data_IF_410507701566
#
_entry.id   IF_410507701566
#
_cell.length_a   1.000
_cell.length_b   1.000
_cell.length_c   1.000
_cell.angle_alpha   90.00
_cell.angle_beta   90.00
_cell.angle_gamma   90.00
#
_symmetry.space_group_name_H-M   'P 1'
#
loop_
_entity.id
_entity.type
_entity.pdbx_description
1 polymer ?
#
# COMPACT_ATOMS: atom_id res chain seq x y z
N UNK A 1 4.53 8.27 2.91
CA UNK A 1 5.12 9.48 2.59
C UNK A 1 3.90 10.58 3.27
N UNK A 2 3.80 11.60 4.08
CA UNK A 2 2.56 12.34 4.57
C UNK A 2 1.87 12.88 3.33
N UNK A 3 0.53 13.00 3.51
CA UNK A 3 -0.29 13.12 2.72
C UNK A 3 -0.38 15.16 2.38
N UNK A 4 -0.42 15.28 1.22
CA UNK A 4 -0.07 16.28 0.71
C UNK A 4 -0.81 17.03 -1.05
N UNK A 5 -0.84 17.73 -1.47
CA UNK A 5 -2.01 17.50 -2.41
C UNK A 5 -0.83 16.56 -3.42
N UNK A 6 0.62 17.11 -3.58
CA UNK A 6 1.33 16.49 -4.63
C UNK A 6 1.54 14.86 -4.21
N UNK A 7 1.86 14.33 -3.27
CA UNK A 7 1.17 13.32 -3.05
C UNK A 7 0.32 12.61 -3.11
N UNK A 8 -0.76 13.00 -2.58
CA UNK A 8 -2.03 12.10 -3.09
C UNK A 8 -1.93 12.21 -4.16
N UNK A 9 -2.11 13.59 -5.07
CA UNK A 9 -1.61 13.58 -6.84
C UNK A 9 -1.09 12.35 -7.60
N UNK A 10 0.02 12.32 -6.83
CA UNK A 10 0.93 11.16 -7.15
C UNK A 10 0.16 9.31 -6.55
N UNK A 11 -0.53 9.24 -6.17
CA UNK A 11 -1.36 7.94 -5.64
C UNK A 11 -2.76 7.66 -6.67
N UNK A 12 -3.23 8.95 -6.66
CA UNK A 12 -4.04 8.83 -7.89
C UNK A 12 -3.93 8.63 -9.24
N UNK A 13 -2.68 9.35 -9.62
CA UNK A 13 -1.95 9.13 -11.22
C UNK A 13 -1.55 7.45 -11.43
N UNK A 14 -2.02 6.97 -10.00
CA UNK A 14 -1.26 5.30 -10.26
C UNK A 14 -2.52 4.17 -10.76
N UNK A 15 -4.03 5.03 -10.36
CA UNK A 15 -5.16 4.20 -11.51
C UNK A 15 -5.70 5.16 -12.75
N UNK A 16 -6.30 4.17 -13.59
CA UNK A 16 -6.74 4.99 -14.65
C UNK A 16 -8.19 5.52 -14.04
N UNK A 17 -8.59 6.89 -15.08
CA UNK A 17 -9.61 7.51 -14.90
C UNK A 17 -11.15 6.79 -14.44
N UNK A 18 -11.21 5.44 -14.82
CA UNK A 18 -12.22 5.00 -13.88
C UNK A 18 -11.65 3.90 -12.80
N UNK A 19 -11.02 4.04 -12.29
CA UNK A 19 -9.97 3.52 -10.96
C UNK A 19 -9.95 2.10 -11.42
N UNK A 20 -9.87 1.90 -12.26
CA UNK A 20 -9.53 0.70 -12.62
C UNK A 20 -10.81 -0.18 -12.94
N UNK A 21 -12.15 0.11 -13.20
CA UNK A 21 -13.08 -0.45 -13.42
C UNK A 21 -13.30 -0.74 -14.82
N UNK A 22 -14.14 -1.47 -15.55
CA UNK A 22 -13.93 -1.67 -17.17
C UNK A 22 -15.39 -2.90 -17.40
N UNK A 23 -16.09 -2.43 -18.18
CA UNK A 23 -16.97 -3.42 -18.93
C UNK A 23 -16.50 -4.06 -20.31
N UNK A 24 -16.55 -5.37 -20.59
CA UNK A 24 -15.99 -5.85 -21.98
C UNK A 24 -16.67 -7.11 -22.14
N UNK A 25 -17.31 -7.15 -23.37
CA UNK A 25 -18.52 -8.22 -24.03
C UNK A 25 -17.98 -9.95 -23.69
N UNK A 26 -16.77 -10.42 -23.96
CA UNK A 26 -16.25 -11.41 -23.48
C UNK A 26 -15.44 -11.45 -22.51
N UNK A 27 -14.39 -10.77 -21.78
CA UNK A 27 -13.74 -10.69 -20.76
C UNK A 27 -14.24 -10.42 -19.02
N UNK A 28 -15.58 -9.55 -19.52
CA UNK A 28 -15.81 -8.93 -17.82
C UNK A 28 -17.08 -8.67 -18.41
N UNK A 29 -18.73 -9.57 -18.76
CA UNK A 29 -19.70 -9.21 -19.21
C UNK A 29 -20.62 -7.87 -17.97
N UNK A 30 -20.36 -8.19 -17.15
CA UNK A 30 -20.38 -7.04 -15.66
C UNK A 30 -19.38 -5.97 -15.46
N UNK A 31 -19.80 -4.84 -14.81
CA UNK A 31 -18.69 -4.33 -14.48
C UNK A 31 -17.95 -4.87 -13.54
N UNK A 32 -16.68 -4.75 -13.97
CA UNK A 32 -15.40 -5.48 -12.98
C UNK A 32 -14.04 -4.98 -13.03
N UNK A 33 -13.25 -5.09 -12.20
CA UNK A 33 -12.27 -4.15 -11.59
C UNK A 33 -10.93 -5.34 -11.72
N UNK A 34 -9.64 -4.99 -12.26
CA UNK A 34 -8.70 -5.87 -12.25
C UNK A 34 -8.03 -5.41 -11.04
N UNK A 35 -7.92 -6.90 -10.67
CA UNK A 35 -7.47 -7.11 -9.14
C UNK A 35 -6.00 -5.68 -8.83
N UNK A 36 -5.13 -5.58 -9.36
CA UNK A 36 -4.03 -4.37 -9.19
C UNK A 36 -4.63 -3.16 -8.67
N UNK A 37 -5.87 -2.33 -9.28
CA UNK A 37 -5.90 -1.54 -9.17
C UNK A 37 -7.42 -1.01 -7.46
N UNK A 38 -7.82 -2.07 -7.81
CA UNK A 38 -8.26 -2.62 -6.42
C UNK A 38 -7.29 -2.57 -4.87
N UNK A 39 -6.09 -3.21 -5.16
CA UNK A 39 -5.24 -3.22 -4.33
C UNK A 39 -4.52 -1.94 -4.25
N UNK A 40 -4.36 -1.04 -4.96
CA UNK A 40 -3.37 -0.30 -4.78
C UNK A 40 -4.45 0.79 -4.33
N UNK A 41 -6.05 1.16 -4.42
CA UNK A 41 -6.58 1.96 -3.83
C UNK A 41 -6.57 1.33 -2.01
N UNK A 42 -6.78 -0.13 -1.93
CA UNK A 42 -6.49 -0.03 -0.32
C UNK A 42 -5.61 0.52 -0.12
N UNK A 43 -4.10 0.13 -0.54
CA UNK A 43 -3.20 0.43 0.07
C UNK A 43 -3.63 2.03 0.22
N UNK A 44 -4.01 2.88 -0.73
CA UNK A 44 -4.04 4.35 -0.05
C UNK A 44 -5.14 4.69 0.56
N UNK A 45 -6.19 4.02 0.57
CA UNK A 45 -6.74 4.22 1.93
C UNK A 45 -6.50 3.69 3.21
N UNK A 46 -4.90 2.91 3.28
CA UNK A 46 -4.39 2.67 4.38
C UNK A 46 -3.84 3.56 4.60
N UNK A 47 -3.04 4.10 3.63
CA UNK A 47 -2.30 5.09 3.83
C UNK A 47 -2.78 6.36 4.62
N UNK A 48 -4.04 6.97 4.12
CA UNK A 48 -4.47 8.21 4.38
C UNK A 48 -5.16 7.40 5.58
N UNK A 49 -5.59 6.37 6.20
CA UNK A 49 -5.97 6.60 7.45
C UNK A 49 -5.17 6.24 8.98
N UNK A 50 -3.70 5.19 8.12
CA UNK A 50 -2.95 6.07 9.15
C UNK A 50 -2.61 7.01 9.55
N UNK A 51 -2.11 8.35 8.64
CA UNK A 51 -2.08 9.74 9.13
C UNK A 51 -3.03 10.40 9.82
N UNK A 52 -4.50 10.63 9.32
CA UNK A 52 -5.62 10.75 10.03
C UNK A 52 -5.48 10.32 11.17
N UNK A 53 -5.11 8.65 11.83
CA UNK A 53 -5.35 8.56 13.05
C UNK A 53 -3.94 9.09 13.82
N UNK A 54 -3.08 10.37 13.08
CA UNK A 54 -2.22 9.95 13.95
C UNK A 54 -1.21 11.59 13.44
N UNK A 55 -2.88 12.93 13.98
CA UNK A 55 -2.50 14.52 13.61
C UNK A 55 -1.15 15.09 14.38
N UNK A 56 -0.90 14.27 15.41
CA UNK A 56 0.51 14.87 16.28
C UNK A 56 1.56 14.54 15.79
N UNK A 57 2.02 13.93 14.07
CA UNK A 57 2.56 13.48 13.27
C UNK A 57 2.89 14.56 12.20
N UNK A 58 1.51 14.91 11.66
CA UNK A 58 1.32 15.92 10.76
C UNK A 58 1.30 17.55 11.06
N UNK A 59 1.17 17.90 12.59
CA UNK A 59 2.04 18.88 12.63
C UNK A 59 3.26 19.14 12.73
N UNK A 60 3.84 17.96 13.49
CA UNK A 60 5.44 17.94 13.37
C UNK A 60 6.26 18.42 12.28
N UNK A 61 5.46 17.66 11.36
CA UNK A 61 6.08 17.53 9.98
C UNK A 61 5.62 18.89 9.20
N UNK A 62 4.58 19.80 9.52
CA UNK A 62 4.29 20.81 9.14
C UNK A 62 4.92 21.94 9.45
N UNK A 63 5.65 21.38 10.55
CA UNK A 63 6.40 22.46 11.63
C UNK A 63 7.97 22.53 11.18
N UNK A 64 8.34 21.86 10.00
CA UNK A 64 9.48 21.38 9.58
C UNK A 64 10.40 20.85 10.22
N UNK A 65 10.09 19.32 11.39
CA UNK A 65 10.71 18.46 11.77
C UNK A 65 11.02 17.69 10.85
N UNK A 66 11.69 17.85 9.71
CA UNK A 66 12.10 16.40 9.00
C UNK A 66 13.12 15.89 9.41
N UNK A 67 12.25 14.15 9.20
CA UNK A 67 13.42 13.06 9.97
C UNK A 67 14.24 13.17 8.76
N UNK A 68 14.69 13.34 7.93
CA UNK A 68 16.00 13.69 6.94
C UNK A 68 16.84 13.94 7.45
N UNK A 69 16.88 14.79 8.94
CA UNK A 69 17.87 15.12 9.20
C UNK A 69 18.56 14.48 10.64
N UNK A 70 18.11 13.49 11.28
CA UNK A 70 18.16 12.34 11.46
C UNK A 70 18.61 11.46 10.70
N UNK A 71 19.99 11.70 10.73
CA UNK A 71 21.05 10.62 10.18
C UNK A 71 20.82 9.24 10.58
N UNK A 72 20.75 8.81 9.65
CA UNK A 72 20.93 6.76 10.34
C UNK A 72 22.14 6.15 10.72
N UNK A 73 22.21 6.60 11.99
CA UNK A 73 23.04 5.71 13.28
C UNK A 73 22.53 4.38 13.50
N UNK A 74 22.50 3.41 12.17
CA UNK A 74 22.25 2.16 12.64
C UNK A 74 23.83 1.51 13.23
N UNK A 75 24.03 2.50 14.45
CA UNK A 75 24.55 1.52 15.81
C UNK A 75 23.87 1.00 16.51
N UNK A 76 23.07 -0.55 16.50
CA UNK A 76 22.61 -0.90 17.44
C UNK A 76 23.41 -0.34 18.81
N UNK A 77 22.28 -1.12 19.98
CA UNK A 77 22.60 -0.76 21.07
C UNK A 77 22.31 0.23 21.85
N UNK A 78 21.15 -0.03 23.16
CA UNK A 78 20.83 1.25 24.03
C UNK A 78 20.45 2.63 24.09
N UNK A 79 18.97 2.70 24.04
CA UNK A 79 18.39 2.72 25.47
C UNK A 79 16.69 2.26 25.39
N UNK A 80 16.39 1.50 26.53
CA UNK A 80 15.19 1.78 26.58
C UNK A 80 14.11 2.72 27.13
N UNK A 81 14.03 3.86 26.40
CA UNK A 81 12.97 5.03 26.94
C UNK A 81 12.01 4.43 26.24
N UNK A 82 10.69 4.96 27.15
CA UNK A 82 9.43 4.84 26.85
C UNK A 82 9.34 5.55 25.67
N UNK A 83 9.37 6.49 25.75
CA UNK A 83 9.13 7.72 24.61
C UNK A 83 9.72 7.55 22.78
N UNK A 84 8.57 6.15 22.74
CA UNK A 84 9.27 5.82 21.13
C UNK A 84 8.67 6.91 20.01
N UNK A 85 9.94 7.58 19.52
CA UNK A 85 9.79 8.68 18.43
C UNK A 85 8.41 8.07 17.34
N UNK A 86 7.72 8.53 17.72
CA UNK A 86 6.87 8.83 16.74
C UNK A 86 6.87 8.94 15.36
N UNK A 87 7.61 9.98 15.21
CA UNK A 87 7.72 10.20 13.68
C UNK A 87 8.64 9.47 12.76
N UNK A 88 9.80 8.74 13.76
CA UNK A 88 10.62 7.69 13.36
C UNK A 88 10.04 6.60 12.55
N UNK A 89 8.60 6.36 13.40
CA UNK A 89 7.56 4.98 13.14
C UNK A 89 7.19 5.39 12.23
N UNK A 90 6.54 6.45 12.28
CA UNK A 90 5.36 6.55 10.81
C UNK A 90 6.40 6.91 9.91
N UNK A 91 7.56 7.66 9.35
CA UNK A 91 8.49 7.48 8.50
C UNK A 91 8.85 6.29 8.01
N UNK A 92 9.16 5.15 8.71
CA UNK A 92 9.10 3.93 8.72
C UNK A 92 8.28 3.47 7.83
N UNK A 93 6.77 3.02 8.57
CA UNK A 93 5.82 2.57 8.02
C UNK A 93 5.83 3.57 6.83
N UNK A 94 5.76 4.61 6.56
CA UNK A 94 6.03 5.75 5.83
C UNK A 94 6.74 4.63 4.06
N UNK A 95 7.62 4.46 4.68
CA UNK A 95 8.61 3.65 3.39
C UNK A 95 8.35 2.18 3.42
N UNK A 96 7.91 1.87 4.08
CA UNK A 96 7.32 0.12 3.97
C UNK A 96 6.09 0.23 3.03
N UNK A 97 5.31 1.32 3.47
CA UNK A 97 3.78 1.17 2.69
C UNK A 97 4.15 1.30 0.87
N UNK A 98 5.39 2.21 0.71
CA UNK A 98 5.69 2.66 -0.68
C UNK A 98 6.96 1.55 -0.94
N UNK A 99 7.61 0.81 -0.07
CA UNK A 99 7.98 -1.13 -0.85
C UNK A 99 6.91 -2.35 -1.00
N UNK A 100 5.54 -1.96 -0.30
CA UNK A 100 4.52 -2.38 -0.89
C UNK A 100 3.69 -2.22 -2.18
N UNK A 101 3.34 -0.76 -2.22
CA UNK A 101 3.26 -0.39 -3.51
C UNK A 101 3.94 -0.43 -4.82
N UNK A 102 5.32 -0.34 -4.66
CA UNK A 102 5.95 -0.85 -5.93
C UNK A 102 5.93 -2.52 -5.98
N UNK A 103 5.91 -3.31 -5.22
CA UNK A 103 6.02 -4.61 -4.80
C UNK A 103 4.81 -4.85 -5.86
N UNK A 104 3.39 -4.16 -5.62
CA UNK A 104 2.05 -4.18 -6.73
C UNK A 104 2.36 -4.08 -7.87
N UNK A 105 3.37 -2.76 -7.97
CA UNK A 105 3.12 -2.24 -9.27
C UNK A 105 4.38 -3.46 -10.46
N UNK A 106 5.41 -4.15 -9.09
CA UNK A 106 6.34 -4.48 -9.97
C UNK A 106 5.61 -5.94 -10.69
N UNK A 107 4.69 -6.59 -9.72
CA UNK A 107 4.26 -8.23 -10.23
C UNK A 107 2.34 -7.69 -9.92
N UNK A 108 1.63 -7.04 -11.10
CA UNK A 108 0.46 -6.61 -10.88
C UNK A 108 -0.15 -7.85 -10.83
N UNK A 109 -1.44 -7.59 -10.14
CA UNK A 109 -2.24 -8.98 -10.26
C UNK A 109 -3.56 -8.83 -10.74
N UNK A 110 -3.31 -8.88 -12.39
CA UNK A 110 -4.51 -9.12 -13.44
C UNK A 110 -5.83 -9.70 -13.35
N UNK A 111 -5.75 -10.51 -12.49
CA UNK A 111 -7.21 -11.06 -12.09
C UNK A 111 -8.09 -10.01 -12.61
N UNK A 112 -9.74 -10.69 -12.76
CA UNK A 112 -10.84 -9.74 -13.69
C UNK A 112 -12.13 -9.89 -11.69
N UNK A 113 -11.89 -9.50 -11.05
CA UNK A 113 -12.61 -8.90 -10.11
C UNK A 113 -14.01 -8.64 -10.50
N UNK A 114 -14.96 -9.46 -10.13
CA UNK A 114 -16.31 -9.60 -10.90
C UNK A 114 -16.88 -8.42 -9.97
N UNK A 115 -17.82 -7.17 -10.36
CA UNK A 115 -18.35 -6.28 -9.52
C UNK A 115 -19.34 -6.69 -8.42
N UNK A 116 -19.70 -6.71 -7.77
CA UNK A 116 -20.78 -7.06 -6.83
C UNK A 116 -21.72 -5.60 -6.34
N UNK A 117 -23.19 -5.67 -7.05
CA UNK A 117 -23.63 -4.57 -6.63
C UNK A 117 -24.47 -4.16 -5.26
N UNK A 118 -23.97 -5.42 -4.57
CA UNK A 118 -24.37 -4.59 -2.65
C UNK A 118 -23.65 -3.79 -2.14
N UNK A 119 -22.45 -4.25 -2.74
CA UNK A 119 -21.49 -3.09 -2.39
C UNK A 119 -21.23 -1.80 -3.21
N UNK A 120 -22.04 -1.68 -4.38
CA UNK A 120 -21.43 -0.60 -5.40
C UNK A 120 -19.91 -1.21 -6.30
N UNK A 121 -18.96 -2.24 -5.79
CA UNK A 121 -17.51 -2.02 -6.48
C UNK A 121 -17.45 -3.57 -6.26
N UNK A 122 -16.13 -3.71 -6.00
CA UNK A 122 -15.63 -5.50 -6.01
C UNK A 122 -15.33 -5.68 -4.59
N UNK A 123 -15.08 -6.99 -3.85
CA UNK A 123 -15.04 -7.12 -2.88
C UNK A 123 -13.66 -7.76 -2.60
N UNK A 124 -13.20 -8.18 -3.83
CA UNK A 124 -11.87 -9.17 -4.02
C UNK A 124 -11.90 -10.05 -3.47
N UNK A 125 -12.75 -10.72 -2.92
CA UNK A 125 -12.89 -12.38 -2.69
C UNK A 125 -13.72 -12.80 -3.42
N UNK A 126 -13.73 -14.66 -3.37
CA UNK A 126 -14.24 -15.17 -4.40
C UNK A 126 -13.67 -15.85 -5.70
N UNK A 127 -12.77 -14.32 -6.19
CA UNK A 127 -12.30 -14.63 -7.60
C UNK A 127 -11.01 -15.53 -7.32
N UNK A 128 -10.91 -15.84 -8.38
CA UNK A 128 -9.54 -16.81 -8.73
C UNK A 128 -8.26 -16.58 -9.23
N UNK A 129 -7.16 -16.20 -8.16
CA UNK A 129 -6.01 -15.04 -8.58
C UNK A 129 -4.45 -16.19 -8.56
N UNK A 130 -3.82 -15.40 -9.61
CA UNK A 130 -2.65 -16.34 -10.20
C UNK A 130 -2.29 -16.30 -9.22
N UNK A 131 -1.07 -17.24 -8.30
CA UNK A 131 -0.37 -16.99 -6.93
C UNK A 131 0.74 -17.67 -8.13
N UNK A 132 1.92 -17.31 -6.60
CA UNK A 132 3.43 -17.88 -6.94
C UNK A 132 3.04 -19.25 -5.94
N UNK A 133 3.66 -20.27 -6.29
CA UNK A 133 4.27 -21.55 -5.46
C UNK A 133 4.76 -21.27 -4.20
N UNK A 134 3.75 -21.10 -3.22
CA UNK A 134 4.16 -20.45 -1.86
C UNK A 134 5.13 -21.48 -1.13
N UNK A 135 4.81 -22.77 -1.44
CA UNK A 135 5.40 -23.76 -0.92
C UNK A 135 7.08 -23.97 -1.09
N UNK A 136 7.01 -23.92 -2.34
CA UNK A 136 8.16 -24.43 -3.18
C UNK A 136 9.36 -23.18 -3.14
N UNK A 137 8.85 -21.76 -2.69
CA UNK A 137 9.64 -20.54 -2.29
C UNK A 137 9.89 -20.65 -0.88
N UNK A 138 9.12 -21.46 0.05
CA UNK A 138 9.63 -21.78 1.71
C UNK A 138 10.51 -23.10 1.53
N UNK A 139 10.22 -23.61 0.83
CA UNK A 139 11.04 -25.11 1.15
C UNK A 139 12.28 -24.93 0.40
N UNK A 140 12.40 -23.80 -0.49
CA UNK A 140 13.94 -22.87 -1.06
C UNK A 140 14.63 -22.44 0.03
N UNK A 141 13.60 -21.93 0.74
CA UNK A 141 14.37 -20.48 1.42
C UNK A 141 14.51 -21.45 3.19
N UNK A 142 14.00 -22.32 3.62
CA UNK A 142 14.77 -23.75 4.56
C UNK A 142 15.43 -23.99 4.09
N UNK A 143 15.90 -24.49 2.94
CA UNK A 143 17.42 -25.23 2.65
C UNK A 143 18.41 -24.61 2.70
N UNK A 144 18.44 -22.59 2.64
CA UNK A 144 19.48 -21.70 2.29
C UNK A 144 19.38 -20.73 4.04
N UNK A 145 18.87 -20.84 4.78
CA UNK A 145 18.84 -20.08 6.00
C UNK A 145 19.95 -20.80 7.03
#
# INVERSE_FOLDING_TARGET
MPPSAQVDEAWASLLPKEGGFFQHSKLAPQKSCIAVFHQLHCLDMIRQALYEARPDIMEQVNNGSHPADHKADHKAGHDASPDHNHVKDMYHIGHCLDLVRQSILCRPDLTVEVGDPAVGGVTGFGTEHQCVNWQELMDWMKDHE
#
